data_IF_611434205283
#
_entry.id   IF_611434205283
#
_cell.length_a   1.000
_cell.length_b   1.000
_cell.length_c   1.000
_cell.angle_alpha   90.00
_cell.angle_beta   90.00
_cell.angle_gamma   90.00
#
_symmetry.space_group_name_H-M   'P 1'
#
loop_
_entity.id
_entity.type
_entity.pdbx_description
1 polymer ?
#
# COMPACT_ATOMS: atom_id res chain seq x y z
N UNK A 1 -3.48 -32.24 50.79
CA UNK A 1 -3.17 -33.39 49.57
C UNK A 1 -2.99 -32.95 48.73
N UNK A 2 -1.85 -33.49 48.41
CA UNK A 2 -1.24 -32.59 47.22
C UNK A 2 -1.72 -32.65 46.00
N UNK A 3 -2.18 -31.51 45.31
CA UNK A 3 -3.14 -32.28 44.14
C UNK A 3 -1.95 -32.41 43.11
N UNK A 4 -2.17 -33.75 42.27
CA UNK A 4 -1.84 -33.52 41.21
C UNK A 4 -2.11 -32.66 40.16
N UNK A 5 -1.35 -31.59 39.83
CA UNK A 5 -1.28 -30.71 38.74
C UNK A 5 -1.77 -31.71 37.48
N UNK A 6 -2.93 -32.39 36.82
CA UNK A 6 -3.15 -32.60 35.69
C UNK A 6 -2.69 -32.08 34.60
N UNK A 7 -1.19 -32.06 34.18
CA UNK A 7 -0.73 -31.76 32.66
C UNK A 7 -1.73 -32.33 31.52
N UNK A 8 -2.30 -32.02 30.38
CA UNK A 8 -2.54 -32.49 29.16
C UNK A 8 -1.23 -31.61 28.09
N UNK A 9 -0.71 -32.78 27.81
CA UNK A 9 0.70 -32.86 26.58
C UNK A 9 0.20 -33.28 25.49
N UNK A 10 0.33 -32.38 24.45
CA UNK A 10 -0.11 -33.25 22.92
C UNK A 10 0.71 -32.24 21.89
N UNK A 11 1.73 -32.61 20.67
CA UNK A 11 2.21 -32.52 20.01
C UNK A 11 1.27 -32.12 18.74
N UNK A 12 1.45 -31.07 18.25
CA UNK A 12 0.47 -30.40 16.91
C UNK A 12 1.09 -31.53 15.52
N UNK A 13 0.03 -32.05 14.41
CA UNK A 13 0.36 -33.19 13.21
C UNK A 13 0.96 -32.23 12.79
N UNK A 14 0.44 -30.69 12.25
CA UNK A 14 0.87 -29.50 11.49
C UNK A 14 1.77 -28.88 11.78
N UNK A 15 2.58 -28.49 12.21
CA UNK A 15 3.57 -28.05 12.73
C UNK A 15 5.15 -28.13 13.48
N UNK A 16 4.50 -29.63 14.53
CA UNK A 16 4.97 -30.16 15.48
C UNK A 16 5.77 -29.71 16.56
N UNK A 17 5.08 -28.39 16.83
CA UNK A 17 5.24 -27.69 18.06
C UNK A 17 4.02 -28.70 19.40
N UNK A 18 4.71 -28.86 20.52
CA UNK A 18 4.30 -29.61 21.39
C UNK A 18 3.89 -28.20 22.70
N UNK A 19 2.34 -28.40 22.77
CA UNK A 19 1.89 -27.38 24.32
C UNK A 19 1.26 -28.19 25.26
N UNK A 20 0.73 -27.21 26.30
CA UNK A 20 0.88 -28.32 27.74
C UNK A 20 -0.08 -27.25 27.97
N UNK A 21 -1.38 -28.09 28.97
CA UNK A 21 -2.07 -27.06 29.48
C UNK A 21 -2.80 -27.66 30.62
N UNK A 22 -2.88 -26.96 31.73
CA UNK A 22 -3.51 -27.51 33.45
C UNK A 22 -5.34 -27.29 32.91
N UNK A 23 -6.12 -28.01 32.76
CA UNK A 23 -7.33 -27.62 32.76
C UNK A 23 -7.79 -27.46 34.28
N UNK A 24 -8.76 -26.03 34.01
CA UNK A 24 -10.21 -25.71 34.92
C UNK A 24 -11.12 -25.84 35.18
N UNK A 25 -12.06 -26.03 36.58
CA UNK A 25 -12.51 -26.24 37.26
C UNK A 25 -14.13 -26.97 36.32
N UNK A 26 -14.04 -25.92 35.19
CA UNK A 26 -15.23 -25.79 33.95
C UNK A 26 -15.06 -26.92 33.10
N UNK A 27 -13.78 -27.16 32.55
CA UNK A 27 -13.10 -28.05 31.54
C UNK A 27 -13.43 -29.47 32.37
N UNK A 28 -12.71 -29.89 33.81
CA UNK A 28 -13.11 -31.17 34.39
C UNK A 28 -14.55 -31.60 34.58
N UNK A 29 -15.54 -30.50 34.79
CA UNK A 29 -16.96 -30.61 34.51
C UNK A 29 -17.87 -31.33 33.43
N UNK A 30 -17.10 -30.58 32.25
CA UNK A 30 -17.33 -30.14 31.02
C UNK A 30 -17.64 -31.57 30.24
N UNK A 31 -15.73 -32.41 30.98
CA UNK A 31 -15.29 -33.61 30.56
C UNK A 31 -16.22 -34.59 31.67
N UNK A 32 -16.63 -34.22 32.69
CA UNK A 32 -17.34 -35.51 33.36
C UNK A 32 -18.76 -35.76 33.00
N UNK A 33 -19.00 -34.71 32.31
CA UNK A 33 -21.14 -34.28 31.69
C UNK A 33 -20.42 -34.91 30.23
N UNK A 34 -19.85 -34.91 29.16
CA UNK A 34 -19.87 -34.94 27.97
C UNK A 34 -18.66 -36.33 27.75
N UNK A 35 -18.26 -36.50 28.32
CA UNK A 35 -17.04 -37.50 28.42
C UNK A 35 -15.69 -37.30 28.02
N UNK A 36 -15.49 -35.99 27.47
CA UNK A 36 -14.68 -35.46 26.92
C UNK A 36 -14.79 -33.47 27.15
N UNK A 37 -13.66 -32.71 27.29
CA UNK A 37 -13.31 -31.69 26.96
C UNK A 37 -12.58 -30.54 25.84
N UNK A 38 -12.44 -30.45 25.52
CA UNK A 38 -11.48 -29.48 24.52
C UNK A 38 -10.92 -27.91 24.68
N UNK A 39 -9.55 -28.10 24.40
CA UNK A 39 -8.56 -27.17 24.09
C UNK A 39 -8.42 -26.41 22.85
N UNK A 40 -8.43 -25.31 22.63
CA UNK A 40 -7.43 -24.95 21.63
C UNK A 40 -6.28 -24.07 21.74
N UNK A 41 -4.99 -24.16 21.16
CA UNK A 41 -4.16 -23.23 20.90
C UNK A 41 -3.51 -22.70 19.33
N UNK A 42 -3.48 -21.36 19.07
CA UNK A 42 -3.12 -20.83 18.11
C UNK A 42 -1.76 -20.75 18.01
N UNK A 43 -1.60 -21.21 16.17
CA UNK A 43 0.16 -21.58 16.12
C UNK A 43 -0.09 -20.33 14.89
N UNK A 44 -1.11 -19.68 14.40
CA UNK A 44 -0.78 -18.72 13.44
C UNK A 44 -1.47 -19.10 11.85
N UNK A 45 -1.39 -20.54 11.42
CA UNK A 45 -1.81 -20.39 10.38
C UNK A 45 -2.75 -21.52 10.47
N UNK A 46 -3.12 -22.42 11.78
CA UNK A 46 -3.71 -23.15 12.61
C UNK A 46 -4.53 -23.33 13.71
N UNK A 47 -5.49 -23.62 13.93
CA UNK A 47 -5.67 -23.61 15.70
C UNK A 47 -5.55 -25.23 15.92
N UNK A 48 -4.65 -25.75 16.63
CA UNK A 48 -4.45 -26.87 17.18
C UNK A 48 -5.46 -27.17 18.52
N UNK A 49 -6.60 -28.32 18.20
CA UNK A 49 -7.65 -28.25 19.02
C UNK A 49 -6.92 -29.90 19.51
N UNK A 50 -7.11 -29.52 21.05
CA UNK A 50 -6.92 -31.51 21.82
C UNK A 50 -8.25 -31.65 22.92
N UNK A 51 -8.63 -32.64 22.40
CA UNK A 51 -9.68 -33.36 23.24
C UNK A 51 -9.25 -34.24 24.11
N UNK A 52 -9.55 -34.48 25.46
CA UNK A 52 -9.31 -35.06 26.36
C UNK A 52 -10.16 -35.18 27.37
N UNK A 53 -9.84 -36.64 28.03
CA UNK A 53 -11.02 -37.09 29.60
C UNK A 53 -10.83 -36.20 30.70
N UNK A 54 -11.20 -36.80 31.62
CA UNK A 54 -11.51 -36.07 33.19
C UNK A 54 -10.47 -37.04 33.77
N UNK A 55 -9.53 -37.40 33.30
CA UNK A 55 -8.03 -37.99 33.42
C UNK A 55 -7.01 -37.36 33.32
N UNK A 56 -7.19 -36.23 31.81
CA UNK A 56 -6.13 -35.57 31.04
C UNK A 56 -5.60 -36.16 30.52
N UNK A 57 -6.54 -37.57 30.20
CA UNK A 57 -5.34 -38.36 28.65
C UNK A 57 -6.10 -37.57 27.78
N UNK A 58 -5.63 -37.17 26.71
CA UNK A 58 -5.62 -36.86 25.10
C UNK A 58 -6.24 -38.23 24.42
N UNK A 59 -7.60 -37.57 23.90
CA UNK A 59 -8.39 -38.71 23.27
C UNK A 59 -8.25 -38.69 21.59
N UNK A 60 -8.28 -37.36 21.51
CA UNK A 60 -8.10 -37.15 19.75
C UNK A 60 -6.85 -35.22 20.34
N UNK A 61 -6.55 -35.59 19.37
CA UNK A 61 -5.87 -34.53 18.77
C UNK A 61 -6.27 -33.98 17.15
N UNK A 62 -6.30 -32.51 16.69
CA UNK A 62 -6.21 -32.17 15.76
C UNK A 62 -6.63 -31.09 15.41
N UNK A 63 -5.07 -30.83 13.66
CA UNK A 63 -5.04 -29.41 13.74
C UNK A 63 -6.35 -29.11 12.68
N UNK A 64 -6.85 -28.39 13.04
CA UNK A 64 -7.94 -27.18 11.89
C UNK A 64 -7.17 -26.14 11.25
N UNK A 65 -7.04 -26.52 9.79
CA UNK A 65 -6.62 -24.94 9.22
C UNK A 65 -7.48 -24.01 9.88
N UNK A 66 -7.21 -22.94 10.21
CA UNK A 66 -7.64 -21.90 10.53
C UNK A 66 -8.09 -21.33 9.38
N UNK A 67 -9.74 -21.55 8.88
CA UNK A 67 -9.89 -20.01 7.92
C UNK A 67 -9.82 -18.93 8.42
N UNK A 68 -9.12 -18.86 8.78
CA UNK A 68 -9.05 -17.01 8.19
C UNK A 68 -9.69 -16.81 7.62
N UNK A 69 -10.28 -15.55 7.79
CA UNK A 69 -10.91 -14.70 6.23
C UNK A 69 -9.42 -14.28 5.59
N UNK A 70 -8.68 -15.45 4.55
CA UNK A 70 -7.24 -15.96 4.60
C UNK A 70 -6.75 -14.92 4.29
N UNK A 71 -5.26 -15.08 4.70
CA UNK A 71 -4.51 -15.34 4.00
C UNK A 71 -4.77 -16.42 2.66
N UNK A 72 -5.79 -15.83 1.87
CA UNK A 72 -5.40 -15.63 0.57
C UNK A 72 -4.73 -14.45 0.80
N UNK A 73 -3.51 -14.50 0.16
CA UNK A 73 -2.36 -13.38 -0.41
C UNK A 73 -3.97 -12.67 -0.86
N UNK A 74 -3.58 -11.41 -0.32
CA UNK A 74 -4.92 -10.68 0.12
C UNK A 74 -4.72 -9.90 -1.74
N UNK A 75 -5.70 -10.80 -2.47
CA UNK A 75 -5.90 -10.61 -3.84
C UNK A 75 -5.57 -9.52 -4.26
N UNK A 76 -4.48 -9.04 -4.98
CA UNK A 76 -4.37 -7.38 -4.96
C UNK A 76 -5.72 -6.84 -5.65
N UNK A 77 -6.36 -6.22 -5.22
CA UNK A 77 -7.12 -5.24 -5.46
C UNK A 77 -7.32 -4.99 -7.08
N UNK A 78 -7.95 -5.77 -7.93
CA UNK A 78 -7.70 -5.31 -9.76
C UNK A 78 -8.11 -4.01 -9.99
N UNK A 79 -7.89 -3.85 -11.08
CA UNK A 79 -7.58 -2.56 -11.68
C UNK A 79 -8.83 -1.72 -11.35
N UNK A 80 -10.00 -2.33 -11.90
CA UNK A 80 -11.49 -1.73 -11.58
C UNK A 80 -12.23 -1.74 -10.25
N UNK A 81 -11.70 -2.77 -9.14
CA UNK A 81 -11.73 -1.92 -7.81
C UNK A 81 -11.83 -1.08 -7.36
N UNK A 82 -9.54 -0.83 -7.92
CA UNK A 82 -8.97 0.67 -7.26
C UNK A 82 -9.72 1.55 -7.62
N UNK A 83 -9.95 1.43 -8.68
CA UNK A 83 -10.54 2.77 -9.60
C UNK A 83 -12.16 3.16 -8.97
N UNK A 84 -12.84 2.49 -8.66
CA UNK A 84 -14.23 2.43 -8.19
C UNK A 84 -14.13 2.82 -6.31
N UNK A 85 -12.78 2.03 -5.44
CA UNK A 85 -12.82 2.81 -4.12
C UNK A 85 -12.25 3.78 -4.19
N UNK A 86 -11.12 4.37 -4.60
CA UNK A 86 -10.20 5.44 -4.96
C UNK A 86 -11.06 6.60 -5.85
N UNK A 87 -11.46 6.45 -6.86
CA UNK A 87 -11.94 7.20 -7.96
C UNK A 87 -10.60 7.57 -8.87
N UNK A 88 -10.88 7.99 -10.14
CA UNK A 88 -9.73 8.81 -10.80
C UNK A 88 -8.66 9.66 -10.40
N UNK A 89 -9.59 10.59 -9.78
CA UNK A 89 -8.99 11.98 -9.41
C UNK A 89 -7.50 10.97 -8.32
N UNK A 90 -8.10 10.60 -7.24
CA UNK A 90 -7.38 9.92 -6.50
C UNK A 90 -5.96 8.89 -6.74
N UNK A 91 -6.51 8.24 -7.56
CA UNK A 91 -5.71 7.19 -8.38
C UNK A 91 -4.35 7.80 -8.60
N UNK A 92 -4.86 8.82 -9.67
CA UNK A 92 -3.88 9.62 -10.42
C UNK A 92 -2.98 10.19 -9.77
N UNK A 93 -3.31 11.37 -8.11
CA UNK A 93 -2.82 12.06 -7.59
C UNK A 93 -1.48 10.98 -6.98
N UNK A 94 -2.05 9.64 -6.48
CA UNK A 94 -1.17 9.06 -5.81
C UNK A 94 -0.21 8.04 -6.61
N UNK A 95 -0.50 7.91 -7.86
CA UNK A 95 0.29 7.74 -9.00
C UNK A 95 1.70 8.52 -9.25
N UNK A 96 1.09 9.48 -9.52
CA UNK A 96 1.92 11.03 -9.57
C UNK A 96 3.01 11.56 -8.23
N UNK A 97 2.33 10.67 -7.23
CA UNK A 97 3.72 11.23 -5.72
C UNK A 97 4.30 9.81 -5.98
N UNK A 98 4.34 8.67 -6.26
CA UNK A 98 4.82 7.94 -6.25
C UNK A 98 5.75 7.57 -7.39
N UNK A 99 5.36 8.23 -8.31
CA UNK A 99 5.85 7.80 -9.64
C UNK A 99 7.51 8.38 -9.66
N UNK A 100 8.01 9.55 -9.22
CA UNK A 100 9.11 10.18 -9.63
C UNK A 100 9.76 9.89 -8.33
N UNK A 101 9.40 9.41 -7.45
CA UNK A 101 10.27 9.03 -5.74
C UNK A 101 9.89 9.72 -4.57
N UNK A 102 8.66 10.48 -4.64
CA UNK A 102 8.34 10.70 -3.72
C UNK A 102 7.66 9.94 -2.62
N UNK A 103 7.12 10.36 -1.56
CA UNK A 103 6.52 9.84 -0.03
C UNK A 103 4.58 9.68 -0.40
N UNK A 104 3.92 8.87 0.18
CA UNK A 104 2.78 8.99 0.14
C UNK A 104 2.21 8.49 1.53
N UNK A 105 1.11 8.93 2.31
CA UNK A 105 0.59 8.79 3.63
C UNK A 105 -0.74 8.06 3.23
N UNK A 106 -0.96 7.04 3.28
CA UNK A 106 -2.54 6.23 2.98
C UNK A 106 -3.16 5.90 4.44
N UNK A 107 -4.19 6.63 5.02
CA UNK A 107 -4.40 6.26 5.96
C UNK A 107 -5.81 6.37 5.77
N UNK A 108 -6.31 5.01 6.77
CA UNK A 108 -7.94 4.69 6.99
C UNK A 108 -8.41 4.37 8.73
N UNK A 109 -9.47 4.43 8.89
CA UNK A 109 -10.13 3.52 9.29
C UNK A 109 -9.96 2.24 9.39
N UNK A 110 -9.77 1.43 8.41
CA UNK A 110 -9.31 0.21 8.54
C UNK A 110 -8.01 -0.20 7.80
N UNK A 111 -6.93 -0.48 8.69
CA UNK A 111 -5.53 -0.90 8.49
C UNK A 111 -5.84 -1.96 7.42
N UNK A 112 -6.29 -2.67 6.78
CA UNK A 112 -6.62 -3.53 6.15
C UNK A 112 -7.18 -3.72 4.50
N UNK A 113 -7.68 -2.13 4.59
CA UNK A 113 -8.03 -1.54 3.29
C UNK A 113 -6.70 -0.79 2.94
N UNK A 114 -6.08 -0.07 3.69
CA UNK A 114 -4.73 0.76 3.63
C UNK A 114 -4.03 -0.01 2.82
N UNK A 115 -3.77 -1.54 3.02
CA UNK A 115 -2.65 -2.35 3.06
C UNK A 115 -3.07 -2.99 1.57
N UNK A 116 -4.39 -2.77 1.17
CA UNK A 116 -4.66 -3.48 -0.09
C UNK A 116 -4.66 -2.69 -1.44
N UNK A 117 -5.09 -1.16 -0.86
CA UNK A 117 -4.68 -0.44 -1.79
C UNK A 117 -3.03 -0.34 -2.22
N UNK A 118 -2.28 -0.21 -1.26
CA UNK A 118 -0.45 -0.07 -1.30
C UNK A 118 -0.41 -1.43 -2.13
N UNK A 119 -0.87 -2.64 -2.20
CA UNK A 119 -0.54 -3.68 -2.55
C UNK A 119 -0.98 -3.68 -4.12
N UNK A 120 -2.03 -3.28 -4.46
CA UNK A 120 -2.70 -3.13 -5.39
C UNK A 120 -1.78 -1.60 -6.46
N UNK A 121 -1.41 -0.85 -5.62
CA UNK A 121 -0.27 0.27 -6.50
C UNK A 121 0.81 -0.22 -6.79
N UNK A 122 1.41 -0.91 -5.35
CA UNK A 122 2.73 -1.22 -6.25
C UNK A 122 2.65 -1.99 -7.33
N UNK A 123 1.80 -3.25 -7.36
CA UNK A 123 1.52 -3.74 -8.75
C UNK A 123 1.53 -2.97 -9.76
N UNK A 124 1.21 -2.05 -9.41
CA UNK A 124 0.64 -1.03 -11.03
C UNK A 124 2.17 -0.42 -10.97
N UNK A 125 2.52 -0.27 -10.07
CA UNK A 125 4.05 0.39 -10.63
C UNK A 125 5.66 -0.08 -10.74
N UNK A 126 5.10 -1.54 -10.80
CA UNK A 126 5.44 -2.65 -11.06
C UNK A 126 7.59 -2.08 -10.97
N UNK A 127 7.89 -1.17 -12.13
CA UNK A 127 8.79 -1.05 -12.36
C UNK A 127 9.66 0.11 -11.04
N UNK A 128 9.07 0.31 -10.30
CA UNK A 128 9.35 1.45 -9.06
C UNK A 128 9.08 0.36 -7.94
N UNK A 129 10.10 0.55 -6.73
CA UNK A 129 10.59 -0.23 -5.82
C UNK A 129 10.02 0.49 -4.71
N UNK A 130 8.63 0.24 -3.93
CA UNK A 130 7.81 0.75 -2.96
C UNK A 130 8.37 -0.10 -2.08
N UNK A 131 8.35 0.77 -0.89
CA UNK A 131 8.46 0.21 0.64
C UNK A 131 6.92 0.53 1.41
N UNK A 132 6.77 -0.13 1.81
CA UNK A 132 5.45 0.21 3.25
C UNK A 132 5.91 0.01 4.60
N UNK A 133 5.46 1.24 5.11
CA UNK A 133 5.61 1.30 6.96
C UNK A 133 4.55 1.11 7.37
N UNK A 134 3.94 0.60 9.25
CA UNK A 134 2.80 0.91 9.30
C UNK A 134 2.97 2.03 10.42
N UNK A 135 2.13 2.98 10.48
CA UNK A 135 2.38 3.82 11.63
C UNK A 135 1.59 4.02 12.45
N UNK A 136 1.60 4.01 13.85
CA UNK A 136 0.56 3.68 14.78
C UNK A 136 0.04 4.79 14.98
N UNK A 137 1.03 6.30 15.38
CA UNK A 137 0.60 7.50 15.85
C UNK A 137 1.01 8.50 15.22
N UNK A 138 0.68 9.70 15.40
CA UNK A 138 1.28 11.09 14.20
C UNK A 138 2.42 11.54 14.65
N UNK A 139 2.93 11.03 15.97
CA UNK A 139 4.71 11.49 16.69
C UNK A 139 5.54 10.39 15.61
N UNK A 140 4.97 9.25 15.48
CA UNK A 140 5.87 8.05 14.14
C UNK A 140 5.91 8.79 12.88
N UNK A 141 4.97 9.78 12.14
CA UNK A 141 4.95 10.45 11.40
C UNK A 141 6.06 11.96 10.99
N UNK A 142 6.54 12.32 11.99
CA UNK A 142 7.57 13.72 11.74
C UNK A 142 8.45 13.19 11.42
N UNK A 143 9.30 11.98 11.20
CA UNK A 143 10.48 11.91 10.41
C UNK A 143 10.24 11.45 9.13
N UNK A 144 8.90 11.43 8.28
CA UNK A 144 8.97 11.21 7.41
C UNK A 144 9.89 11.87 6.25
N UNK A 145 10.26 12.84 6.36
CA UNK A 145 11.54 13.46 4.76
C UNK A 145 12.39 12.44 5.25
N UNK A 146 12.98 12.26 6.19
CA UNK A 146 14.54 11.13 6.59
C UNK A 146 14.24 9.99 6.19
N UNK A 147 13.08 9.32 5.69
CA UNK A 147 12.80 7.69 4.85
C UNK A 147 13.13 7.99 3.55
N UNK A 148 13.60 7.04 3.26
CA UNK A 148 13.97 6.71 1.70
C UNK A 148 12.10 7.47 0.71
N UNK A 149 12.87 7.88 -0.51
CA UNK A 149 11.90 8.10 -1.49
C UNK A 149 11.10 6.77 -1.73
N UNK A 150 9.67 6.75 -2.13
CA UNK A 150 8.95 5.45 -2.50
C UNK A 150 8.70 5.13 -1.37
N UNK A 151 8.57 5.39 -0.52
CA UNK A 151 7.99 4.98 0.80
C UNK A 151 6.29 5.26 0.82
N UNK A 152 5.56 4.52 1.35
CA UNK A 152 4.14 4.23 1.74
C UNK A 152 3.87 4.39 3.20
N UNK A 153 3.49 5.50 3.90
CA UNK A 153 2.96 5.07 5.72
C UNK A 153 1.80 5.01 5.84
N UNK A 154 1.25 3.60 5.77
CA UNK A 154 -0.31 3.43 6.43
C UNK A 154 -0.13 3.62 7.57
N UNK A 155 -1.37 4.38 8.27
CA UNK A 155 -1.79 4.56 9.04
C UNK A 155 -3.70 4.61 9.69
N UNK A 156 -3.91 4.87 10.65
CA UNK A 156 -5.04 5.03 11.16
C UNK A 156 -5.65 6.71 10.62
N UNK A 157 -6.60 6.86 10.19
CA UNK A 157 -7.15 8.51 9.80
C UNK A 157 -6.83 9.24 11.05
N UNK A 158 -7.43 8.76 12.28
CA UNK A 158 -7.09 9.51 13.45
C UNK A 158 -5.85 10.04 13.66
N UNK A 159 -4.73 9.85 12.93
CA UNK A 159 -3.42 9.46 13.18
C UNK A 159 -3.09 11.53 12.58
N UNK A 160 -4.03 11.07 11.10
CA UNK A 160 -3.66 12.31 10.33
C UNK A 160 -3.99 14.04 11.19
N UNK A 161 -4.51 14.20 11.99
CA UNK A 161 -5.66 14.96 12.61
C UNK A 161 -4.40 15.93 13.90
N UNK A 162 -3.49 15.29 13.84
CA UNK A 162 -2.43 15.03 14.80
C UNK A 162 -0.61 15.58 13.79
N UNK A 163 -0.84 15.39 12.27
CA UNK A 163 0.12 15.93 11.90
C UNK A 163 0.23 17.66 11.65
N UNK A 164 1.38 17.95 11.95
CA UNK A 164 2.00 19.14 11.40
C UNK A 164 1.82 19.20 9.95
N UNK A 165 2.50 20.31 10.16
CA UNK A 165 3.07 20.65 8.14
C UNK A 165 3.71 19.48 7.93
N UNK A 166 3.36 18.69 6.85
CA UNK A 166 4.05 17.78 5.93
C UNK A 166 5.22 18.69 4.94
N UNK A 167 6.07 17.63 4.91
CA UNK A 167 7.09 18.26 3.69
C UNK A 167 6.79 18.22 2.27
N UNK A 168 6.43 19.24 1.07
CA UNK A 168 5.65 19.28 0.62
C UNK A 168 5.95 18.00 -0.68
N UNK A 169 6.91 17.06 -0.67
CA UNK A 169 7.01 16.00 -1.56
C UNK A 169 6.14 14.95 -0.75
N UNK A 170 5.68 14.94 0.21
CA UNK A 170 4.63 14.04 1.01
C UNK A 170 3.49 14.13 0.52
N UNK A 171 2.87 13.05 0.42
CA UNK A 171 0.92 12.92 -0.02
C UNK A 171 0.56 12.52 1.04
N UNK A 172 -0.26 13.02 1.70
CA UNK A 172 -1.17 13.20 2.83
C UNK A 172 -2.70 12.26 2.30
N UNK A 173 -3.17 11.26 1.95
CA UNK A 173 -4.70 10.86 1.48
C UNK A 173 -5.39 9.98 2.84
N UNK A 174 -6.53 10.67 3.43
CA UNK A 174 -7.68 9.94 3.74
C UNK A 174 -8.68 9.00 2.75
N UNK A 175 -8.53 7.78 2.78
CA UNK A 175 -8.97 7.21 1.56
C UNK A 175 -10.35 7.26 2.01
N UNK A 176 -11.07 7.82 3.37
CA UNK A 176 -12.63 7.76 2.98
C UNK A 176 -13.05 9.21 3.13
N UNK A 177 -12.41 10.18 3.07
CA UNK A 177 -12.34 11.39 2.99
C UNK A 177 -13.22 11.96 1.28
N UNK A 178 -13.49 12.66 1.62
CA UNK A 178 -13.64 13.30 -0.08
C UNK A 178 -12.18 14.48 -0.29
N UNK A 179 -11.95 13.34 -1.85
CA UNK A 179 -10.89 14.65 -2.64
C UNK A 179 -11.58 15.73 -3.51
N UNK A 180 -10.68 17.07 -3.53
CA UNK A 180 -11.27 17.60 -4.70
C UNK A 180 -9.61 18.71 -5.05
N UNK A 181 -9.36 18.37 -6.48
CA UNK A 181 -8.46 18.91 -7.22
C UNK A 181 -8.62 20.02 -7.64
N UNK A 182 -7.38 20.97 -7.35
CA UNK A 182 -7.31 22.40 -8.09
C UNK A 182 -7.20 22.25 -9.08
N UNK A 183 -6.87 23.71 -9.94
CA UNK A 183 -6.90 23.48 -11.41
C UNK A 183 -5.81 22.86 -12.06
N UNK A 184 -4.36 23.47 -11.26
CA UNK A 184 -3.45 23.23 -11.54
C UNK A 184 -3.20 21.04 -11.55
N UNK A 185 -3.63 20.98 -10.58
CA UNK A 185 -3.49 19.17 -10.29
C UNK A 185 -3.92 18.54 -11.45
N UNK A 186 -5.72 19.13 -11.72
CA UNK A 186 -6.21 18.38 -12.77
C UNK A 186 -5.29 18.57 -14.06
N UNK A 187 -4.99 20.40 -14.09
CA UNK A 187 -3.73 20.27 -15.75
C UNK A 187 -2.85 19.01 -15.55
N UNK A 188 -1.75 18.80 -14.98
CA UNK A 188 -0.75 18.22 -14.28
C UNK A 188 -1.37 16.72 -14.50
N UNK A 189 -2.46 16.41 -14.04
CA UNK A 189 -2.72 14.73 -14.22
C UNK A 189 -3.53 14.48 -15.13
N UNK A 190 -3.48 15.17 -16.01
CA UNK A 190 -4.56 15.31 -17.20
C UNK A 190 -4.15 13.44 -18.35
N UNK A 191 -2.69 13.48 -18.07
CA UNK A 191 -2.34 12.39 -19.24
C UNK A 191 -2.89 10.84 -18.32
N UNK A 192 -2.66 11.15 -17.01
CA UNK A 192 -3.52 9.73 -16.01
C UNK A 192 -4.63 9.80 -16.13
N UNK A 193 -5.31 10.61 -16.29
CA UNK A 193 -6.61 10.64 -15.64
C UNK A 193 -7.96 10.05 -17.11
N UNK A 194 -6.48 10.57 -18.30
CA UNK A 194 -6.74 9.46 -19.54
C UNK A 194 -6.63 8.40 -20.20
N UNK A 195 -5.02 7.90 -19.32
CA UNK A 195 -4.74 6.46 -19.11
C UNK A 195 -5.90 5.63 -18.12
N UNK A 196 -6.67 6.15 -17.04
CA UNK A 196 -6.97 5.76 -16.67
C UNK A 196 -8.44 5.28 -17.35
N UNK A 197 -8.61 6.43 -17.96
CA UNK A 197 -9.88 6.34 -18.79
C UNK A 197 -10.10 5.58 -20.22
N UNK A 198 -8.68 5.63 -20.29
CA UNK A 198 -8.46 4.54 -21.57
C UNK A 198 -8.57 3.05 -21.13
N UNK A 199 -7.78 3.10 -20.25
CA UNK A 199 -8.03 1.69 -19.28
C UNK A 199 -8.82 1.02 -19.01
N UNK A 200 -9.69 1.64 -18.70
CA UNK A 200 -11.39 1.76 -18.20
C UNK A 200 -12.57 0.91 -19.44
N UNK A 201 -12.04 1.06 -20.59
CA UNK A 201 -12.35 0.65 -21.88
C UNK A 201 -11.91 -1.40 -22.25
N UNK A 202 -11.31 -1.30 -21.67
CA UNK A 202 -10.92 -2.71 -21.94
C UNK A 202 -11.66 -3.83 -21.17
N UNK A 203 -12.64 -4.67 -21.60
CA UNK A 203 -13.08 -5.88 -20.78
C UNK A 203 -12.25 -6.17 -19.95
N UNK A 204 -11.20 -6.77 -20.19
CA UNK A 204 -10.32 -8.08 -19.25
C UNK A 204 -9.53 -7.05 -18.34
N UNK A 205 -9.25 -7.67 -17.08
CA UNK A 205 -8.40 -6.91 -16.67
C UNK A 205 -6.80 -6.98 -16.49
N UNK A 206 -6.59 -8.01 -17.03
CA UNK A 206 -5.01 -8.08 -16.86
C UNK A 206 -4.68 -7.03 -18.56
N UNK A 207 -5.30 -7.01 -19.30
CA UNK A 207 -5.70 -5.98 -20.28
C UNK A 207 -5.50 -4.66 -19.97
N UNK A 208 -6.49 -4.37 -18.93
CA UNK A 208 -6.65 -3.07 -18.01
C UNK A 208 -4.84 -2.74 -17.59
N UNK A 209 -4.85 -3.42 -16.80
CA UNK A 209 -3.64 -3.69 -16.03
C UNK A 209 -2.40 -3.06 -17.08
N UNK A 210 -2.33 -4.51 -18.18
CA UNK A 210 -1.09 -3.89 -18.86
C UNK A 210 -0.64 -2.64 -19.53
N UNK A 211 -2.20 -2.14 -19.75
CA UNK A 211 -2.21 -1.02 -20.73
C UNK A 211 -1.53 -0.26 -19.86
N UNK A 212 -2.30 -0.10 -18.46
CA UNK A 212 -2.12 1.02 -17.64
C UNK A 212 -0.20 1.20 -17.09
N UNK A 213 0.06 0.04 -16.94
CA UNK A 213 0.96 -0.21 -16.61
C UNK A 213 2.45 0.57 -17.56
N UNK A 214 2.29 -0.08 -19.03
CA UNK A 214 2.94 0.42 -19.98
C UNK A 214 2.58 1.88 -20.13
N UNK A 215 1.51 2.72 -19.71
CA UNK A 215 1.82 3.92 -19.63
C UNK A 215 2.28 4.69 -18.68
N UNK A 216 2.47 3.86 -17.17
CA UNK A 216 3.13 4.93 -16.12
C UNK A 216 4.77 4.16 -16.49
N UNK A 217 5.23 3.38 -17.26
CA UNK A 217 6.83 3.19 -17.42
C UNK A 217 6.92 4.40 -18.43
N UNK A 218 5.86 4.70 -19.84
CA UNK A 218 6.26 5.54 -20.40
C UNK A 218 6.29 7.07 -19.79
N UNK A 219 5.57 7.48 -18.84
CA UNK A 219 5.80 8.55 -17.71
C UNK A 219 6.61 8.29 -16.56
N UNK A 220 7.08 7.11 -16.66
CA UNK A 220 8.58 6.83 -15.73
C UNK A 220 9.86 7.56 -16.44
N UNK A 221 10.04 6.92 -17.54
CA UNK A 221 11.01 7.10 -18.52
C UNK A 221 11.45 8.55 -19.01
N UNK A 222 10.17 9.43 -19.06
CA UNK A 222 9.92 11.04 -18.83
C UNK A 222 10.49 11.58 -17.93
N UNK A 223 10.09 11.27 -16.60
CA UNK A 223 10.54 11.60 -15.22
C UNK A 223 11.97 11.28 -14.73
N UNK A 224 12.41 10.69 -15.09
CA UNK A 224 13.76 9.99 -15.03
C UNK A 224 14.73 10.62 -15.96
N UNK A 225 14.51 10.87 -17.70
CA UNK A 225 15.15 11.67 -18.34
C UNK A 225 15.03 13.69 -17.84
N UNK A 226 13.95 14.15 -17.55
CA UNK A 226 13.58 15.49 -17.00
C UNK A 226 14.73 15.51 -15.57
N UNK A 227 14.77 14.05 -15.09
CA UNK A 227 15.33 14.93 -13.69
C UNK A 227 16.78 14.79 -13.72
N UNK A 228 17.56 13.74 -14.75
CA UNK A 228 18.70 14.17 -15.15
C UNK A 228 19.05 15.20 -15.46
N UNK A 229 18.51 15.55 -16.60
CA UNK A 229 18.40 17.05 -17.16
C UNK A 229 18.94 17.89 -16.42
N UNK A 230 17.42 18.35 -15.50
CA UNK A 230 17.68 19.01 -14.20
C UNK A 230 18.98 19.22 -13.28
N UNK A 231 19.41 18.17 -13.08
CA UNK A 231 20.75 17.94 -12.44
C UNK A 231 21.90 18.49 -13.31
N UNK A 232 21.95 18.01 -14.50
CA UNK A 232 23.00 17.95 -15.39
C UNK A 232 23.18 19.86 -16.02
N UNK A 233 21.86 20.86 -16.01
CA UNK A 233 22.25 21.77 -16.86
C UNK A 233 21.39 23.00 -15.77
N UNK A 234 20.98 22.20 -14.60
CA UNK A 234 19.87 23.50 -13.81
C UNK A 234 18.36 23.39 -14.32
N UNK A 235 18.25 23.78 -15.92
CA UNK A 235 17.05 24.16 -15.97
C UNK A 235 16.88 22.85 -17.76
N UNK A 236 15.05 22.71 -17.48
CA UNK A 236 15.24 22.15 -18.96
C UNK A 236 13.98 22.85 -19.56
N UNK A 237 13.90 22.74 -21.03
CA UNK A 237 12.87 23.09 -21.59
C UNK A 237 11.99 22.32 -22.33
N UNK A 238 10.87 22.18 -22.87
CA UNK A 238 10.34 21.05 -23.62
C UNK A 238 11.07 20.87 -25.32
N UNK A 239 11.43 21.85 -25.61
CA UNK A 239 12.37 21.51 -26.54
C UNK A 239 13.86 20.63 -26.63
N UNK A 240 14.16 20.89 -25.72
CA UNK A 240 15.11 20.09 -24.91
C UNK A 240 14.61 18.80 -24.54
N UNK A 241 13.76 18.63 -24.28
CA UNK A 241 13.10 16.99 -23.22
C UNK A 241 12.84 16.48 -24.51
N UNK A 242 12.26 16.79 -25.63
CA UNK A 242 11.58 16.60 -27.20
C UNK A 242 12.85 16.29 -28.25
N UNK A 243 14.27 16.44 -27.71
CA UNK A 243 14.97 16.64 -28.61
C UNK A 243 15.77 14.66 -28.20
N UNK A 244 15.67 14.99 -26.60
CA UNK A 244 16.62 13.81 -25.73
C UNK A 244 15.43 13.15 -25.70
N UNK A 245 14.42 12.77 -25.84
CA UNK A 245 13.41 11.75 -26.13
C UNK A 245 13.49 11.05 -27.81
N UNK A 246 13.67 12.00 -28.65
CA UNK A 246 13.50 11.36 -29.97
C UNK A 246 12.24 11.35 -30.34
N UNK A 247 11.61 11.75 -30.08
CA UNK A 247 10.12 11.42 -30.36
C UNK A 247 8.66 12.68 -29.79
N UNK A 248 8.08 13.05 -30.60
CA UNK A 248 6.85 13.92 -30.24
C UNK A 248 6.15 13.57 -28.46
N UNK A 249 6.51 14.46 -27.57
CA UNK A 249 5.75 14.11 -26.29
C UNK A 249 4.57 15.14 -26.46
N UNK A 250 3.37 14.53 -26.06
CA UNK A 250 1.55 15.50 -26.24
C UNK A 250 1.76 16.30 -24.70
N UNK A 251 1.69 17.24 -24.92
CA UNK A 251 1.23 18.44 -23.97
C UNK A 251 0.77 17.90 -23.07
N UNK A 252 0.02 16.66 -22.90
CA UNK A 252 -0.44 16.51 -21.41
C UNK A 252 0.72 15.93 -20.84
N UNK A 253 1.50 14.46 -21.20
CA UNK A 253 2.55 13.76 -20.29
C UNK A 253 3.40 15.15 -19.94
N UNK A 254 4.18 16.42 -20.53
CA UNK A 254 5.15 17.35 -20.37
C UNK A 254 4.18 18.19 -18.94
N UNK A 255 3.01 18.46 -18.98
CA UNK A 255 2.34 18.98 -17.90
C UNK A 255 2.20 17.43 -16.92
N UNK A 256 1.91 16.97 -16.93
CA UNK A 256 2.65 15.91 -16.02
C UNK A 256 4.14 16.04 -15.30
N UNK A 257 5.09 15.78 -16.28
CA UNK A 257 6.40 15.97 -15.42
C UNK A 257 6.91 17.29 -14.92
N UNK A 258 5.96 18.13 -15.17
CA UNK A 258 6.16 19.50 -14.74
C UNK A 258 5.85 19.61 -13.25
N UNK A 259 4.97 18.87 -13.10
CA UNK A 259 3.45 18.96 -12.18
C UNK A 259 4.53 18.41 -10.98
N UNK A 260 4.71 16.75 -11.45
CA UNK A 260 5.07 15.71 -10.76
C UNK A 260 6.72 16.05 -9.68
N UNK A 261 7.40 16.82 -10.76
CA UNK A 261 8.91 17.17 -10.74
C UNK A 261 9.02 18.25 -9.45
N UNK A 262 7.74 19.51 -9.88
CA UNK A 262 7.58 20.56 -8.77
C UNK A 262 7.19 20.23 -7.51
N UNK A 263 6.51 19.08 -7.81
CA UNK A 263 5.58 19.04 -6.33
C UNK A 263 5.93 18.01 -5.48
N UNK A 264 6.50 16.63 -6.12
CA UNK A 264 6.83 15.23 -5.20
C UNK A 264 8.49 15.21 -5.71
N UNK A 265 9.06 15.53 -6.19
CA UNK A 265 10.36 14.94 -6.46
C UNK A 265 11.65 16.20 -5.54
N UNK A 266 11.02 16.74 -4.11
CA UNK A 266 11.26 17.62 -3.57
C UNK A 266 12.46 18.65 -4.01
N UNK A 267 12.64 18.80 -5.57
CA UNK A 267 13.56 19.76 -6.45
C UNK A 267 12.53 21.25 -6.52
N UNK A 268 12.89 22.22 -6.47
CA UNK A 268 12.40 23.52 -6.70
C UNK A 268 12.57 23.53 -8.49
N UNK A 269 12.10 22.38 -8.72
CA UNK A 269 11.81 22.51 -10.30
C UNK A 269 10.91 22.99 -10.91
N UNK A 270 10.00 23.47 -10.78
CA UNK A 270 9.06 24.79 -11.65
C UNK A 270 9.91 26.19 -11.55
N UNK A 271 10.39 26.24 -10.55
CA UNK A 271 11.12 27.78 -10.28
C UNK A 271 12.41 27.68 -11.44
N UNK A 272 13.14 26.40 -11.48
CA UNK A 272 14.22 26.23 -12.44
C UNK A 272 13.68 25.97 -14.05
N UNK A 273 12.51 25.33 -13.98
CA UNK A 273 11.94 24.92 -15.06
C UNK A 273 11.38 26.30 -15.72
N UNK A 274 10.88 27.16 -14.84
CA UNK A 274 10.25 28.01 -15.28
C UNK A 274 11.16 29.72 -16.13
N UNK A 275 12.26 29.24 -15.16
CA UNK A 275 13.36 29.79 -15.43
C UNK A 275 13.83 29.92 -17.79
N UNK A 276 13.52 28.75 -17.74
CA UNK A 276 13.60 28.30 -18.94
C UNK A 276 12.50 28.99 -19.60
N UNK A 277 11.65 28.61 -19.27
CA UNK A 277 9.93 29.34 -19.77
C UNK A 277 9.73 30.87 -19.89
N UNK A 278 10.77 31.19 -18.77
CA UNK A 278 11.04 33.19 -19.39
C UNK A 278 11.47 32.88 -21.03
N UNK A 279 12.66 32.26 -21.40
CA UNK A 279 13.86 32.51 -22.74
C UNK A 279 12.42 32.65 -23.68
N UNK A 280 11.17 32.14 -23.70
CA UNK A 280 9.76 32.05 -24.65
C UNK A 280 9.18 33.27 -24.63
N UNK A 281 9.57 34.74 -23.96
CA UNK A 281 8.74 35.51 -24.11
C UNK A 281 9.54 36.62 -24.96
N UNK A 282 10.37 36.04 -25.94
CA UNK A 282 11.36 36.86 -26.62
C UNK A 282 11.32 36.08 -28.47
#
# INVERSE_FOLDING_TARGET
MRGNNMIVRAKCPSCGQVEEYTPDEDDLRTAAEKGLASISFYHGDHVFVIFFDTNGFVRRSTAIKTARPGREALKPMCFSDLCSLLGRERLALLLAALLPGGRAILASSSPDLAKSVYLAVRRLLGQVKLSAELVENANALAGIAEKPGNTVFLTNRASLTGVGQLPGDVLALDLEAPLKLGREEKKGLKALLKAIDEASKFKDEAAKESFFKNKLAGLRELLDKAAKLLDETGTFSERVLKRELGREVPSEELDFVFFALKRFAGTNAAKRAARGVREFAL
#
